data_IF_739252315478
#
_entry.id   IF_739252315478
#
_cell.length_a   1.000
_cell.length_b   1.000
_cell.length_c   1.000
_cell.angle_alpha   90.00
_cell.angle_beta   90.00
_cell.angle_gamma   90.00
#
_symmetry.space_group_name_H-M   'P 1'
#
loop_
_entity.id
_entity.type
_entity.pdbx_description
1 polymer ?
#
# COMPACT_ATOMS: atom_id res chain seq x y z
N UNK A 1 -15.67 12.68 20.56
CA UNK A 1 -14.51 13.56 20.85
C UNK A 1 -15.19 14.58 19.37
N UNK A 2 -15.18 13.37 18.12
CA UNK A 2 -15.31 13.75 16.78
C UNK A 2 -15.93 14.52 16.54
N UNK A 3 -17.53 14.54 16.98
CA UNK A 3 -18.78 15.14 16.90
C UNK A 3 -18.58 16.94 17.38
N UNK A 4 -17.17 16.93 17.89
CA UNK A 4 -17.59 18.89 18.06
C UNK A 4 -16.62 19.14 16.97
N UNK A 5 -15.77 18.41 16.05
CA UNK A 5 -14.87 19.13 14.99
C UNK A 5 -16.43 19.61 13.54
N UNK A 6 -15.61 20.86 13.25
CA UNK A 6 -17.04 21.09 12.17
C UNK A 6 -16.33 21.68 10.97
N UNK A 7 -15.03 21.83 11.30
CA UNK A 7 -14.22 21.82 9.91
C UNK A 7 -12.81 21.49 10.11
N UNK A 8 -11.91 21.16 9.04
CA UNK A 8 -10.64 20.67 8.91
C UNK A 8 -9.99 21.44 7.58
N UNK A 9 -9.36 22.70 7.59
CA UNK A 9 -8.75 23.13 5.98
C UNK A 9 -7.45 23.64 6.18
N UNK A 10 -7.03 23.74 5.06
CA UNK A 10 -5.95 24.41 4.92
C UNK A 10 -6.10 26.01 5.13
N UNK A 11 -4.66 26.27 5.28
CA UNK A 11 -5.26 28.20 5.80
C UNK A 11 -4.01 28.64 4.42
N UNK A 12 -4.56 29.77 4.36
CA UNK A 12 -3.82 30.66 3.44
C UNK A 12 -2.68 31.03 4.01
N UNK A 13 -1.33 30.99 3.06
CA UNK A 13 0.16 31.64 3.77
C UNK A 13 -0.20 32.64 3.88
N UNK A 14 -0.86 33.31 3.86
CA UNK A 14 -0.64 34.91 3.30
C UNK A 14 -1.50 35.19 5.08
N UNK A 15 -2.06 34.45 6.10
CA UNK A 15 -2.74 34.65 7.02
C UNK A 15 -1.95 34.71 7.97
N UNK A 16 -0.53 33.84 7.92
CA UNK A 16 0.25 33.29 8.92
C UNK A 16 1.71 34.41 8.61
N UNK A 17 2.11 33.84 7.25
CA UNK A 17 3.30 34.46 6.52
C UNK A 17 4.06 32.78 6.83
N UNK A 18 3.31 31.78 6.76
CA UNK A 18 3.90 30.21 7.22
C UNK A 18 3.49 29.30 6.19
N UNK A 19 4.42 28.56 5.50
CA UNK A 19 3.93 27.36 5.24
C UNK A 19 3.35 26.38 6.10
N UNK A 20 2.25 25.20 5.15
CA UNK A 20 1.55 24.33 6.18
C UNK A 20 1.14 24.32 7.54
N UNK A 21 0.76 24.84 7.11
CA UNK A 21 -0.43 25.98 7.99
C UNK A 21 -1.87 25.33 7.76
N UNK A 22 -2.94 24.51 8.85
CA UNK A 22 -4.17 24.54 8.84
C UNK A 22 -4.89 24.64 10.08
N UNK A 23 -5.95 24.12 9.69
CA UNK A 23 -7.22 25.20 10.56
C UNK A 23 -7.92 23.33 11.26
N UNK A 24 -8.56 24.03 12.41
CA UNK A 24 -9.16 23.09 13.09
C UNK A 24 -10.29 23.61 13.40
N UNK A 25 -11.44 23.94 12.72
CA UNK A 25 -12.99 24.44 13.59
C UNK A 25 -13.89 23.62 14.57
N UNK A 26 -13.49 23.89 15.61
CA UNK A 26 -14.54 22.98 16.45
C UNK A 26 -15.55 24.00 17.62
N UNK A 27 -17.18 23.26 17.66
CA UNK A 27 -18.10 23.56 18.13
C UNK A 27 -17.69 23.58 20.17
N UNK A 28 -18.03 24.40 20.44
CA UNK A 28 -17.86 24.31 22.10
C UNK A 28 -19.34 24.23 22.77
N UNK A 29 -19.58 23.73 23.82
CA UNK A 29 -20.12 23.31 24.34
C UNK A 29 -21.47 24.35 24.68
N UNK A 30 -21.20 25.82 24.11
CA UNK A 30 -21.83 26.54 24.40
C UNK A 30 -22.80 26.88 23.05
N UNK A 31 -22.17 26.13 21.94
CA UNK A 31 -22.42 26.20 20.76
C UNK A 31 -21.58 27.55 19.82
N UNK A 32 -20.62 28.34 20.39
CA UNK A 32 -19.67 28.73 19.89
C UNK A 32 -18.68 28.13 19.06
N UNK A 33 -17.97 29.24 17.88
CA UNK A 33 -16.89 28.05 17.09
C UNK A 33 -15.41 28.56 17.64
N UNK A 34 -14.81 27.69 17.57
CA UNK A 34 -13.16 27.67 18.45
C UNK A 34 -12.67 27.51 16.89
N UNK A 35 -11.70 28.37 16.82
CA UNK A 35 -10.74 28.09 15.46
C UNK A 35 -9.26 27.76 16.32
N UNK A 36 -8.99 26.57 16.32
CA UNK A 36 -7.35 26.32 15.87
C UNK A 36 -6.49 26.10 15.02
N UNK A 37 -5.49 26.95 14.90
CA UNK A 37 -4.44 26.90 14.09
C UNK A 37 -3.10 26.00 14.08
N UNK A 38 -2.59 25.21 13.05
CA UNK A 38 -1.54 24.15 13.49
C UNK A 38 -0.78 24.26 12.15
N UNK A 39 0.31 24.95 12.51
CA UNK A 39 1.75 24.28 11.68
C UNK A 39 2.29 22.69 11.94
N UNK A 40 2.66 22.08 10.30
CA UNK A 40 3.19 21.20 10.09
C UNK A 40 5.03 21.20 9.67
N UNK A 41 5.40 20.45 9.55
CA UNK A 41 6.93 20.30 9.50
C UNK A 41 6.83 20.48 7.97
N UNK A 42 5.45 20.01 7.05
CA UNK A 42 6.09 19.71 5.89
C UNK A 42 4.61 19.64 5.18
N UNK A 43 4.29 19.32 4.23
CA UNK A 43 3.23 19.57 3.09
C UNK A 43 2.56 18.16 3.17
N UNK A 44 3.55 16.61 3.41
CA UNK A 44 3.13 15.80 3.45
C UNK A 44 2.25 15.46 5.18
N UNK A 45 3.26 15.91 5.79
CA UNK A 45 2.54 16.03 7.21
C UNK A 45 1.48 16.69 7.48
N UNK A 46 1.14 17.92 7.09
CA UNK A 46 0.05 18.77 6.88
C UNK A 46 -1.12 17.72 5.98
N UNK A 47 -1.27 17.34 4.80
CA UNK A 47 -1.88 16.09 4.05
C UNK A 47 -2.05 15.27 5.43
N UNK A 48 -1.18 14.55 5.50
CA UNK A 48 -1.32 13.56 6.54
C UNK A 48 -2.56 13.77 7.84
N UNK A 49 -2.66 14.78 8.39
CA UNK A 49 -3.11 15.34 9.21
C UNK A 49 -4.56 15.48 8.81
N UNK A 50 -4.87 16.29 7.91
CA UNK A 50 -6.06 17.02 7.24
C UNK A 50 -6.86 15.04 6.43
N UNK A 51 -6.09 14.61 6.22
CA UNK A 51 -6.88 13.35 5.99
C UNK A 51 -6.77 12.37 7.31
N UNK A 52 -6.36 12.44 8.00
CA UNK A 52 -6.73 11.50 9.24
C UNK A 52 -8.01 11.82 9.78
N UNK A 53 -8.34 13.23 10.31
CA UNK A 53 -9.05 13.84 10.99
C UNK A 53 -10.07 14.55 10.28
N UNK A 54 -10.00 14.31 8.96
CA UNK A 54 -11.11 13.91 7.98
C UNK A 54 -11.77 12.67 7.34
N UNK A 55 -11.29 11.62 7.58
CA UNK A 55 -11.86 10.30 8.05
C UNK A 55 -12.39 10.23 9.23
N UNK A 56 -11.72 10.66 10.41
CA UNK A 56 -12.71 10.97 11.62
C UNK A 56 -13.97 11.09 11.63
N UNK A 57 -14.01 12.01 11.31
CA UNK A 57 -15.55 13.26 10.96
C UNK A 57 -16.17 12.71 9.28
N UNK A 58 -16.21 11.30 9.34
CA UNK A 58 -16.64 11.00 8.07
C UNK A 58 -18.31 11.02 8.21
N UNK A 59 -18.68 10.70 9.55
CA UNK A 59 -20.47 10.07 9.78
C UNK A 59 -20.69 11.45 10.69
N UNK A 60 -19.87 12.43 10.86
CA UNK A 60 -19.87 13.93 11.53
C UNK A 60 -21.09 14.45 10.60
N UNK A 61 -22.17 14.63 11.37
CA UNK A 61 -23.42 15.79 10.54
C UNK A 61 -22.91 17.08 11.02
N UNK A 62 -22.43 17.60 11.54
CA UNK A 62 -22.63 19.01 12.21
C UNK A 62 -21.11 19.80 11.62
N UNK A 63 -20.74 19.32 10.72
CA UNK A 63 -19.95 19.39 9.26
C UNK A 63 -20.26 21.30 9.05
N UNK A 64 -19.16 22.26 9.17
CA UNK A 64 -19.69 23.23 8.23
C UNK A 64 -19.19 23.54 6.90
N UNK A 65 -20.51 23.83 5.97
CA UNK A 65 -20.58 23.92 4.21
C UNK A 65 -19.85 25.00 3.91
N UNK A 66 -18.66 25.91 5.02
CA UNK A 66 -18.06 26.91 4.35
C UNK A 66 -17.18 27.31 5.49
N UNK A 67 -16.06 27.65 5.32
CA UNK A 67 -14.78 28.38 6.11
C UNK A 67 -14.19 29.48 5.92
N UNK A 68 -13.26 30.10 6.65
CA UNK A 68 -12.64 31.38 6.41
C UNK A 68 -11.11 30.76 5.90
N UNK A 69 -10.16 30.51 5.50
CA UNK A 69 -9.27 30.37 5.13
C UNK A 69 -7.85 31.31 5.47
N UNK A 70 -8.44 32.64 6.10
CA UNK A 70 -7.68 33.34 6.35
C UNK A 70 -7.72 33.68 7.86
N UNK A 71 -7.07 34.36 8.36
CA UNK A 71 -7.36 34.86 10.04
C UNK A 71 -8.06 36.20 10.32
N UNK A 72 -8.83 36.19 11.28
CA UNK A 72 -9.36 37.37 11.62
C UNK A 72 -8.42 38.97 12.48
N UNK A 73 -8.03 39.51 11.87
CA UNK A 73 -6.97 40.31 12.36
C UNK A 73 -7.29 41.66 12.18
N UNK A 74 -7.19 42.82 13.11
CA UNK A 74 -6.97 44.82 12.96
C UNK A 74 -8.62 44.61 12.14
N UNK A 75 -9.41 43.76 12.71
CA UNK A 75 -11.07 43.85 12.42
C UNK A 75 -11.24 42.95 11.39
N UNK A 76 -10.67 42.70 10.46
CA UNK A 76 -11.29 42.01 9.10
C UNK A 76 -10.54 40.53 9.16
N UNK A 77 -11.37 39.51 8.22
CA UNK A 77 -10.87 38.24 7.61
C UNK A 77 -9.94 38.76 6.64
N UNK A 78 -8.54 38.02 7.19
CA UNK A 78 -7.52 38.16 5.65
C UNK A 78 -7.32 37.97 4.19
N UNK A 79 -8.52 36.93 4.49
CA UNK A 79 -9.48 36.05 3.08
C UNK A 79 -10.05 36.93 2.21
N UNK A 80 -11.02 37.70 2.82
CA UNK A 80 -12.13 38.41 2.28
C UNK A 80 -12.08 39.95 2.43
N UNK A 81 -11.61 39.87 3.53
CA UNK A 81 -11.79 41.50 3.95
C UNK A 81 -13.41 41.90 4.91
N UNK A 82 -13.94 40.56 5.24
CA UNK A 82 -15.12 40.62 6.32
C UNK A 82 -14.63 40.89 7.30
N UNK A 83 -15.69 41.85 7.42
CA UNK A 83 -15.25 42.56 9.59
C UNK A 83 -15.74 41.66 10.55
N UNK A 84 -17.60 40.64 9.87
CA UNK A 84 -17.81 40.38 10.91
C UNK A 84 -16.78 39.08 11.62
N UNK A 85 -16.47 39.16 12.65
CA UNK A 85 -15.91 37.32 12.81
C UNK A 85 -16.73 36.40 12.74
N UNK A 86 -18.28 36.62 13.15
CA UNK A 86 -19.27 35.55 12.88
C UNK A 86 -20.27 35.41 11.53
N UNK A 87 -19.57 36.03 10.62
CA UNK A 87 -19.92 35.80 9.52
C UNK A 87 -19.50 34.17 8.44
N UNK A 88 -20.55 34.39 7.92
CA UNK A 88 -20.76 32.93 6.84
C UNK A 88 -19.42 32.79 6.08
N UNK A 89 -18.01 32.10 6.56
CA UNK A 89 -17.09 31.18 5.82
C UNK A 89 -17.03 31.61 3.74
N UNK A 90 -16.19 32.29 3.53
CA UNK A 90 -15.62 33.07 2.31
C UNK A 90 -15.67 31.45 0.87
N UNK A 91 -15.11 30.68 1.89
CA UNK A 91 -14.63 29.11 0.84
C UNK A 91 -15.68 28.18 1.51
N UNK A 92 -15.98 27.08 1.05
CA UNK A 92 -16.91 25.98 0.60
C UNK A 92 -15.47 24.70 1.70
N UNK A 93 -16.20 24.49 2.63
CA UNK A 93 -15.13 23.08 3.43
C UNK A 93 -15.12 22.05 2.18
N UNK A 94 -14.13 21.33 2.32
CA UNK A 94 -14.52 20.00 1.98
C UNK A 94 -15.40 19.08 2.48
N UNK A 95 -16.41 19.37 2.26
CA UNK A 95 -17.65 18.53 3.12
C UNK A 95 -18.44 17.14 2.16
N UNK A 96 -17.57 16.65 0.99
CA UNK A 96 -17.54 15.56 0.91
C UNK A 96 -16.38 15.00 0.42
N UNK A 97 -15.42 13.86 -0.01
CA UNK A 97 -15.11 13.17 -0.34
C UNK A 97 -16.00 12.88 -1.37
N UNK A 98 -15.80 13.62 -2.47
CA UNK A 98 -16.51 13.13 -3.84
C UNK A 98 -15.56 12.16 -4.27
N UNK A 99 -15.94 11.00 -4.58
CA UNK A 99 -15.62 9.55 -5.27
C UNK A 99 -14.07 10.11 -5.89
N UNK A 100 -14.15 11.12 -6.67
CA UNK A 100 -13.42 11.74 -7.63
C UNK A 100 -12.54 12.87 -7.32
N UNK A 101 -12.32 13.13 -5.85
CA UNK A 101 -11.11 14.28 -4.87
C UNK A 101 -10.47 12.89 -3.70
N UNK A 102 -10.70 11.41 -3.93
CA UNK A 102 -10.02 10.77 -3.63
C UNK A 102 -7.81 10.74 -4.28
N UNK A 103 -7.50 11.29 -4.72
CA UNK A 103 -6.14 11.66 -5.20
C UNK A 103 -5.44 10.69 -4.31
N UNK A 104 -5.72 9.06 -4.76
CA UNK A 104 -4.34 7.85 -4.41
C UNK A 104 -3.23 8.73 -4.24
N UNK A 105 -2.50 8.64 -2.93
CA UNK A 105 -1.14 9.25 -3.42
C UNK A 105 0.06 8.11 -3.79
N UNK A 106 -0.60 6.93 -4.43
CA UNK A 106 -0.10 6.05 -5.12
C UNK A 106 -0.49 6.16 -7.01
N UNK A 107 0.62 6.90 -7.48
CA UNK A 107 0.23 6.32 -8.83
C UNK A 107 0.66 4.65 -9.38
N UNK A 108 -0.55 3.96 -9.18
CA UNK A 108 -0.36 2.53 -9.65
C UNK A 108 0.73 2.18 -10.62
N UNK A 109 0.83 3.29 -11.31
CA UNK A 109 2.01 2.82 -12.18
C UNK A 109 3.45 2.79 -11.80
N UNK A 110 3.76 3.83 -10.82
CA UNK A 110 4.73 4.10 -10.20
C UNK A 110 5.32 3.23 -9.07
N UNK A 111 3.81 2.99 -8.42
CA UNK A 111 4.02 1.51 -7.41
C UNK A 111 4.11 0.32 -7.77
N UNK A 112 4.11 0.21 -8.83
CA UNK A 112 4.43 -1.03 -9.96
C UNK A 112 5.55 -0.70 -10.68
N UNK A 113 6.22 0.06 -10.38
CA UNK A 113 7.74 0.75 -11.04
C UNK A 113 8.50 0.07 -9.91
N UNK A 114 7.69 0.69 -8.82
CA UNK A 114 8.84 0.81 -7.26
C UNK A 114 8.73 -0.99 -7.04
N UNK A 115 7.96 -1.98 -6.91
CA UNK A 115 7.97 -3.16 -6.71
C UNK A 115 8.59 -3.75 -8.09
N UNK A 116 8.60 -4.03 -9.32
CA UNK A 116 9.66 -4.02 -10.20
C UNK A 116 10.93 -3.51 -10.22
N UNK A 117 11.52 -2.64 -9.56
CA UNK A 117 12.88 -2.63 -9.17
C UNK A 117 13.05 -2.95 -8.29
N UNK A 118 12.37 -3.55 -7.22
CA UNK A 118 13.09 -4.35 -6.14
C UNK A 118 12.89 -5.62 -6.24
N UNK A 119 11.93 -6.49 -7.15
CA UNK A 119 11.69 -7.52 -7.43
C UNK A 119 13.09 -7.96 -9.01
N UNK A 120 13.52 -7.08 -10.02
CA UNK A 120 14.89 -6.80 -10.34
C UNK A 120 16.35 -6.89 -9.22
N UNK A 121 16.34 -5.87 -8.43
CA UNK A 121 17.65 -5.79 -7.53
C UNK A 121 17.31 -8.01 -6.63
N UNK A 122 16.54 -8.32 -6.91
CA UNK A 122 16.47 -9.37 -5.63
C UNK A 122 16.58 -10.61 -6.87
N UNK A 123 16.15 -10.11 -8.39
CA UNK A 123 15.85 -11.49 -9.10
C UNK A 123 16.99 -12.56 -9.27
N UNK A 124 18.10 -12.21 -9.06
CA UNK A 124 19.53 -13.60 -8.79
C UNK A 124 19.37 -14.06 -7.66
N UNK A 125 19.01 -13.42 -6.79
CA UNK A 125 19.10 -13.83 -5.19
C UNK A 125 18.06 -14.68 -5.36
N UNK A 126 16.65 -14.61 -5.60
CA UNK A 126 15.69 -15.15 -5.90
C UNK A 126 15.98 -16.60 -6.57
N UNK A 127 16.69 -16.21 -8.47
CA UNK A 127 16.99 -17.50 -9.13
C UNK A 127 17.37 -18.23 -8.08
N UNK A 128 18.55 -17.79 -7.89
CA UNK A 128 19.97 -18.67 -7.28
C UNK A 128 19.26 -19.82 -5.94
N UNK A 129 18.57 -19.30 -4.92
CA UNK A 129 17.53 -19.56 -3.98
C UNK A 129 16.86 -21.09 -4.41
N UNK A 130 16.11 -20.41 -5.86
CA UNK A 130 15.34 -21.20 -6.22
C UNK A 130 15.68 -22.54 -7.16
N UNK A 131 17.09 -22.20 -7.71
CA UNK A 131 17.61 -23.41 -8.57
C UNK A 131 18.43 -24.21 -7.56
N UNK A 132 19.20 -23.76 -6.24
CA UNK A 132 19.47 -24.61 -5.41
C UNK A 132 18.72 -25.77 -4.94
N UNK A 133 17.31 -25.37 -5.02
CA UNK A 133 16.42 -26.64 -4.15
C UNK A 133 16.02 -27.11 -5.22
N UNK A 134 16.62 -27.02 -6.83
CA UNK A 134 15.76 -27.80 -7.85
C UNK A 134 17.15 -28.52 -8.23
N UNK A 135 18.23 -28.53 -7.62
CA UNK A 135 19.06 -29.66 -7.92
C UNK A 135 18.90 -30.41 -6.69
N UNK A 136 18.81 -30.17 -5.32
CA UNK A 136 18.55 -30.32 -4.16
C UNK A 136 17.12 -31.67 -4.33
N UNK A 137 16.08 -31.53 -4.82
CA UNK A 137 15.17 -32.09 -5.25
C UNK A 137 15.60 -33.37 -6.28
N UNK A 138 16.12 -32.79 -7.73
CA UNK A 138 16.72 -33.88 -8.24
C UNK A 138 17.91 -35.00 -8.01
N UNK A 139 18.46 -34.98 -6.89
CA UNK A 139 19.54 -35.13 -6.05
C UNK A 139 19.34 -36.75 -5.21
N UNK A 140 17.76 -36.43 -4.91
CA UNK A 140 17.17 -37.35 -3.92
C UNK A 140 16.38 -38.28 -4.77
N UNK A 141 16.13 -38.20 -5.57
CA UNK A 141 15.39 -38.97 -7.10
C UNK A 141 16.60 -40.08 -8.23
N UNK A 142 17.35 -39.66 -7.81
CA UNK A 142 18.53 -40.46 -8.58
C UNK A 142 18.86 -41.35 -8.17
N UNK A 143 19.05 -41.79 -6.60
CA UNK A 143 19.80 -42.48 -5.57
C UNK A 143 18.71 -43.52 -5.39
N UNK A 144 17.64 -43.66 -5.86
CA UNK A 144 16.84 -44.87 -5.16
C UNK A 144 16.22 -45.49 -6.58
N UNK A 145 16.37 -45.68 -7.90
CA UNK A 145 15.86 -46.60 -8.76
C UNK A 145 17.30 -47.43 -8.75
N UNK A 146 18.67 -47.28 -8.26
CA UNK A 146 19.09 -48.71 -8.24
C UNK A 146 19.18 -49.97 -7.37
N UNK A 147 18.42 -50.13 -6.58
CA UNK A 147 18.18 -51.01 -5.15
C UNK A 147 17.33 -51.52 -5.53
N UNK A 148 16.16 -51.76 -6.27
CA UNK A 148 14.97 -52.96 -6.14
C UNK A 148 14.86 -53.81 -7.84
N UNK A 149 16.28 -54.33 -7.18
CA UNK A 149 15.50 -55.88 -8.41
C UNK A 149 16.92 -57.02 -7.85
N UNK A 150 16.63 -57.43 -6.65
CA UNK A 150 16.73 -58.82 -6.39
C UNK A 150 16.18 -59.62 -4.92
N UNK A 151 15.23 -60.53 -5.40
CA UNK A 151 14.54 -61.30 -4.34
C UNK A 151 13.08 -61.27 -3.72
N UNK A 152 12.10 -61.66 -4.05
CA UNK A 152 11.45 -62.75 -3.67
C UNK A 152 11.80 -63.79 -3.47
N UNK A 153 11.21 -64.11 -1.93
CA UNK A 153 10.71 -65.58 -1.96
C UNK A 153 10.13 -65.66 -0.46
N UNK A 154 8.95 -66.06 -0.19
CA UNK A 154 8.85 -67.10 1.23
C UNK A 154 8.55 -66.79 2.55
N UNK A 155 7.28 -66.79 2.95
CA UNK A 155 6.48 -67.66 3.81
C UNK A 155 6.79 -67.21 5.30
N UNK A 156 6.07 -67.64 6.30
CA UNK A 156 4.50 -67.91 6.33
C UNK A 156 4.30 -68.18 7.83
N UNK A 157 2.87 -67.68 8.07
CA UNK A 157 2.19 -68.19 9.26
C UNK A 157 2.50 -67.61 10.65
N UNK A 158 1.27 -67.58 11.37
CA UNK A 158 0.92 -67.89 12.87
C UNK A 158 1.07 -67.39 14.36
N UNK A 159 0.18 -66.45 14.36
CA UNK A 159 -0.48 -66.20 15.67
C UNK A 159 0.00 -65.88 16.65
N UNK A 160 -0.41 -65.11 18.24
CA UNK A 160 -1.90 -64.91 18.49
C UNK A 160 -1.70 -64.06 19.56
N UNK A 161 -2.79 -63.02 19.75
CA UNK A 161 -2.83 -62.66 21.47
C UNK A 161 -2.40 -61.83 22.35
N UNK A 162 -2.85 -60.65 22.95
CA UNK A 162 -2.79 -60.37 24.14
C UNK A 162 -2.07 -59.44 25.01
N UNK A 163 -2.35 -58.65 25.40
CA UNK A 163 -2.25 -57.02 26.07
C UNK A 163 -1.11 -56.67 26.84
N UNK A 164 -1.46 -55.35 27.27
CA UNK A 164 -0.99 -54.50 28.56
C UNK A 164 0.34 -53.73 28.00
N UNK A 165 -0.06 -52.52 28.26
CA UNK A 165 1.39 -51.20 27.76
C UNK A 165 2.17 -51.69 28.82
N UNK A 166 3.26 -51.03 28.79
CA UNK A 166 4.46 -50.05 29.71
C UNK A 166 5.11 -49.13 28.49
N UNK A 167 5.44 -47.76 29.44
CA UNK A 167 6.28 -47.25 28.45
C UNK A 167 7.71 -47.32 27.97
N UNK A 168 7.84 -46.94 26.96
CA UNK A 168 9.16 -46.63 26.11
C UNK A 168 9.00 -45.71 25.22
N UNK A 169 10.19 -45.22 25.43
CA UNK A 169 11.26 -44.02 24.35
C UNK A 169 10.45 -44.15 22.77
N UNK A 170 10.49 -43.00 22.22
CA UNK A 170 9.83 -42.95 20.99
C UNK A 170 11.34 -43.18 19.95
N UNK A 171 11.91 -44.28 19.38
CA UNK A 171 12.12 -44.65 18.55
C UNK A 171 13.01 -43.80 17.17
N UNK A 172 13.86 -43.20 16.98
CA UNK A 172 13.69 -42.75 15.61
C UNK A 172 14.24 -42.95 14.49
N UNK A 173 13.33 -43.52 13.94
CA UNK A 173 13.08 -44.11 12.78
C UNK A 173 11.74 -44.05 11.86
N UNK A 174 10.88 -42.94 11.46
CA UNK A 174 10.30 -42.35 11.11
C UNK A 174 10.75 -42.22 9.35
N UNK A 175 10.81 -42.75 8.78
CA UNK A 175 10.97 -42.34 7.29
C UNK A 175 10.08 -41.66 6.79
N UNK A 176 10.62 -40.08 6.14
CA UNK A 176 9.44 -39.30 5.62
C UNK A 176 8.77 -39.77 4.61
N UNK A 177 7.51 -39.36 4.99
CA UNK A 177 6.53 -39.81 4.00
C UNK A 177 6.40 -39.60 2.53
N UNK A 178 7.09 -40.16 1.83
CA UNK A 178 7.23 -39.68 0.27
C UNK A 178 5.94 -39.25 -0.71
N UNK A 179 5.03 -39.49 0.35
CA UNK A 179 3.65 -38.64 -0.58
C UNK A 179 3.24 -37.57 -0.20
N UNK A 180 4.52 -37.12 1.07
CA UNK A 180 4.16 -35.26 1.48
C UNK A 180 5.09 -34.48 1.17
N UNK A 181 6.25 -35.29 0.63
CA UNK A 181 7.71 -34.38 0.25
C UNK A 181 6.95 -34.05 -1.12
N UNK A 182 6.22 -35.05 -2.20
CA UNK A 182 5.89 -34.87 -3.48
C UNK A 182 4.64 -33.51 -3.85
N UNK A 183 3.73 -33.47 -2.37
CA UNK A 183 2.82 -32.34 -2.54
C UNK A 183 3.78 -31.05 -2.32
N UNK A 184 4.63 -30.96 -1.34
CA UNK A 184 4.94 -29.73 -0.76
C UNK A 184 6.25 -29.55 -2.53
N UNK A 185 6.51 -30.65 -2.95
CA UNK A 185 7.02 -29.76 -4.22
C UNK A 185 6.39 -29.62 -5.18
N UNK A 186 5.20 -30.43 -5.30
CA UNK A 186 4.25 -29.58 -6.15
C UNK A 186 3.65 -28.09 -5.70
N UNK A 187 3.41 -28.03 -4.42
CA UNK A 187 2.45 -26.77 -4.08
C UNK A 187 3.59 -25.75 -4.41
N UNK A 188 4.89 -26.00 -4.02
CA UNK A 188 6.10 -24.69 -4.61
C UNK A 188 6.54 -24.75 -5.75
N UNK A 189 6.51 -25.78 -6.57
CA UNK A 189 6.14 -25.49 -8.24
C UNK A 189 5.22 -24.66 -8.79
N UNK A 190 3.98 -24.74 -7.70
CA UNK A 190 2.78 -24.01 -8.25
C UNK A 190 2.95 -22.50 -7.83
N UNK A 191 3.13 -21.84 -6.47
CA UNK A 191 3.83 -20.62 -6.22
C UNK A 191 4.79 -20.23 -7.20
N UNK A 192 5.88 -20.95 -7.46
CA UNK A 192 6.87 -20.55 -8.36
C UNK A 192 6.31 -19.58 -9.85
N UNK A 193 5.33 -20.60 -10.81
CA UNK A 193 4.71 -20.25 -11.65
C UNK A 193 3.86 -18.90 -11.64
N UNK A 194 3.28 -19.35 -10.18
CA UNK A 194 2.32 -17.75 -9.68
C UNK A 194 3.32 -16.76 -9.70
N UNK A 195 4.36 -16.48 -8.84
CA UNK A 195 5.37 -15.19 -8.95
C UNK A 195 6.40 -15.67 -10.48
N UNK A 196 6.56 -16.51 -11.30
CA UNK A 196 6.63 -15.62 -12.71
C UNK A 196 5.39 -15.12 -13.63
N UNK A 197 4.53 -15.32 -13.46
CA UNK A 197 3.12 -14.68 -13.86
C UNK A 197 2.94 -13.24 -13.66
N UNK A 198 3.20 -13.42 -11.96
CA UNK A 198 3.13 -11.74 -11.43
C UNK A 198 4.22 -10.82 -12.40
N UNK A 199 5.77 -11.29 -12.20
CA UNK A 199 6.67 -10.58 -12.56
C UNK A 199 6.30 -10.29 -14.03
N UNK A 200 5.89 -11.01 -15.10
CA UNK A 200 5.78 -10.94 -16.32
C UNK A 200 4.54 -9.89 -16.17
N UNK A 201 3.72 -9.98 -15.69
CA UNK A 201 2.21 -8.92 -15.55
C UNK A 201 2.97 -7.12 -14.91
N UNK A 202 4.24 -7.52 -13.86
CA UNK A 202 4.65 -6.04 -13.65
C UNK A 202 5.76 -5.78 -15.14
N UNK A 203 6.18 -6.23 -15.73
CA UNK A 203 7.24 -6.11 -16.70
C UNK A 203 6.63 -5.26 -17.81
N UNK A 204 4.77 -5.87 -18.36
CA UNK A 204 3.96 -5.03 -19.30
C UNK A 204 3.39 -4.13 -18.62
N UNK A 205 3.15 -3.43 -16.89
CA UNK A 205 3.28 -2.21 -16.66
C UNK A 205 3.82 -1.00 -16.96
N UNK A 206 5.80 -1.80 -16.39
CA UNK A 206 6.92 -1.20 -17.03
C UNK A 206 6.62 -0.82 -18.29
N UNK A 207 6.70 -1.35 -19.36
CA UNK A 207 6.39 -1.28 -20.70
C UNK A 207 5.83 0.49 -20.80
N UNK A 208 4.66 -0.25 -20.39
CA UNK A 208 3.50 0.59 -20.38
C UNK A 208 4.15 1.89 -19.76
N UNK A 209 4.44 2.31 -18.71
CA UNK A 209 5.03 3.25 -18.01
C UNK A 209 5.88 4.01 -19.30
N UNK A 210 6.73 3.26 -19.30
CA UNK A 210 8.02 3.96 -20.08
C UNK A 210 7.35 4.59 -21.45
N UNK A 211 6.20 3.90 -22.23
CA UNK A 211 5.92 4.52 -23.26
C UNK A 211 5.23 5.67 -23.27
N UNK A 212 4.12 6.18 -22.09
CA UNK A 212 3.49 6.91 -21.47
C UNK A 212 4.34 8.41 -21.52
N UNK A 213 5.78 8.20 -20.33
CA UNK A 213 6.74 9.00 -20.08
C UNK A 213 7.39 9.39 -21.35
N UNK A 214 7.75 8.63 -22.21
CA UNK A 214 8.10 8.84 -23.81
C UNK A 214 7.48 10.11 -24.41
N UNK A 215 6.37 9.50 -24.42
CA UNK A 215 4.88 10.39 -25.11
C UNK A 215 5.04 11.61 -24.36
N UNK A 216 4.98 11.83 -23.38
CA UNK A 216 4.47 12.82 -21.95
C UNK A 216 5.70 13.56 -22.52
N UNK A 217 7.29 13.14 -22.16
CA UNK A 217 8.28 14.26 -22.86
C UNK A 217 8.41 14.88 -24.63
N UNK A 218 7.69 13.84 -25.42
CA UNK A 218 7.82 14.05 -26.37
C UNK A 218 6.78 15.14 -26.68
N UNK A 219 5.31 15.44 -25.91
CA UNK A 219 4.31 16.35 -25.76
C UNK A 219 5.12 17.74 -25.49
N UNK A 220 6.06 17.73 -24.13
CA UNK A 220 6.20 18.82 -23.75
C UNK A 220 7.37 19.57 -24.82
N UNK A 221 8.41 18.77 -25.05
CA UNK A 221 9.00 19.52 -26.74
C UNK A 221 8.43 19.94 -27.37
N UNK A 222 7.01 19.35 -28.10
CA UNK A 222 6.04 19.89 -29.13
C UNK A 222 5.59 21.22 -28.85
N UNK A 223 5.20 21.14 -27.61
CA UNK A 223 4.88 22.47 -26.75
C UNK A 223 5.76 23.54 -26.66
N UNK A 224 7.06 22.85 -26.36
CA UNK A 224 8.10 23.83 -26.58
C UNK A 224 8.09 24.70 -28.04
N UNK A 225 7.70 23.80 -28.71
CA UNK A 225 8.22 24.69 -30.30
C UNK A 225 7.65 25.25 -31.02
N UNK A 226 6.01 24.81 -30.57
CA UNK A 226 5.10 25.81 -31.06
C UNK A 226 5.06 27.04 -30.76
N UNK A 227 5.39 27.14 -28.74
CA UNK A 227 5.73 28.50 -28.71
C UNK A 227 6.57 29.22 -28.63
N UNK A 228 7.81 29.12 -29.43
CA UNK A 228 8.82 29.47 -30.14
C UNK A 228 8.47 30.06 -31.53
N UNK A 229 7.29 29.33 -32.70
CA UNK A 229 7.05 29.95 -34.16
C UNK A 229 6.29 30.63 -33.65
N UNK A 230 5.19 31.14 -32.29
CA UNK A 230 4.05 32.11 -32.65
C UNK A 230 4.69 33.69 -31.90
N UNK A 231 5.94 33.54 -32.01
CA UNK A 231 6.62 35.30 -31.70
C UNK A 231 7.62 35.54 -32.90
N UNK A 232 7.26 35.69 -34.25
CA UNK A 232 7.60 36.02 -35.23
C UNK A 232 6.28 36.74 -36.27
#
# INVERSE_FOLDING_TARGET
MTHRICAVERVDENAFQRTNVFQVIIRDGDGSLSTTYLQAKDVNEMHQWLSAIRKTCVTNSRMLGTFHPGTHRASKWTCCLETDKTARGCSKTHSAVTLGDWRDPLDPDAEAQTIYSQILLGRDILRSKYLELADAGSTAESSHEQANNSEAESNNSVGNSSESGHNSVPDPKQKPDIRRSRSFYDAKMAAAARLLDVIADLERVHEAFNKRERERAKGLERGRSLSLESTE
#
